data_IF_582240688893
#
_entry.id   IF_582240688893
#
_cell.length_a   1.000
_cell.length_b   1.000
_cell.length_c   1.000
_cell.angle_alpha   90.00
_cell.angle_beta   90.00
_cell.angle_gamma   90.00
#
_symmetry.space_group_name_H-M   'P 1'
#
loop_
_entity.id
_entity.type
_entity.pdbx_description
1 polymer ?
#
# COMPACT_ATOMS: atom_id res chain seq x y z
N UNK A 1 -11.36 8.28 24.94
CA UNK A 1 -10.67 8.99 24.20
C UNK A 1 -9.42 8.23 23.75
N UNK A 2 -8.93 8.13 22.53
CA UNK A 2 -7.71 7.28 21.97
C UNK A 2 -7.06 8.07 21.10
N UNK A 3 -6.10 8.97 21.58
CA UNK A 3 -5.85 9.95 20.61
C UNK A 3 -4.24 9.86 20.11
N UNK A 4 -4.35 10.49 19.07
CA UNK A 4 -2.53 10.29 18.04
C UNK A 4 -1.61 10.63 18.98
N UNK A 5 -0.76 9.58 18.82
CA UNK A 5 0.66 9.84 20.05
C UNK A 5 1.38 9.71 19.06
N UNK A 6 2.24 10.94 19.13
CA UNK A 6 3.58 11.42 18.35
C UNK A 6 4.86 10.66 18.18
N UNK A 7 5.60 10.06 17.37
CA UNK A 7 6.48 9.14 16.95
C UNK A 7 5.94 7.81 17.10
N UNK A 8 4.90 7.62 16.62
CA UNK A 8 4.32 5.89 16.39
C UNK A 8 5.35 5.23 15.76
N UNK A 9 5.76 4.01 16.48
CA UNK A 9 6.96 2.99 16.26
C UNK A 9 6.16 2.20 15.02
N UNK A 10 6.58 2.50 13.90
CA UNK A 10 6.37 1.34 12.75
C UNK A 10 7.16 -0.38 13.21
N UNK A 11 7.38 -0.83 12.15
CA UNK A 11 8.51 -1.83 12.07
C UNK A 11 9.24 -1.58 12.46
N UNK A 12 9.53 -2.63 13.58
CA UNK A 12 11.37 -2.69 14.41
C UNK A 12 12.09 -2.72 13.70
N UNK A 13 13.53 -2.36 14.23
CA UNK A 13 14.54 -2.54 13.10
C UNK A 13 15.61 -4.17 13.16
N UNK A 14 14.90 -4.97 13.73
CA UNK A 14 15.38 -6.56 13.68
C UNK A 14 14.20 -7.10 12.43
N UNK A 15 13.01 -6.49 12.62
CA UNK A 15 12.05 -6.66 11.92
C UNK A 15 12.60 -6.38 10.43
N UNK A 16 13.13 -5.58 10.27
CA UNK A 16 13.72 -4.79 9.02
C UNK A 16 14.39 -5.21 8.72
N UNK A 17 15.44 -5.48 9.11
CA UNK A 17 16.71 -6.41 8.43
C UNK A 17 16.03 -7.46 8.10
N UNK A 18 15.11 -8.40 8.65
CA UNK A 18 14.49 -9.46 7.94
C UNK A 18 14.09 -9.46 6.92
N UNK A 19 13.26 -7.96 7.01
CA UNK A 19 11.92 -7.64 5.46
C UNK A 19 13.32 -7.73 4.10
N UNK A 20 14.50 -6.49 4.81
CA UNK A 20 15.54 -6.43 3.21
C UNK A 20 16.31 -7.37 2.78
N UNK A 21 16.22 -8.63 3.90
CA UNK A 21 17.07 -9.39 3.29
C UNK A 21 16.09 -10.61 2.74
N UNK A 22 14.81 -10.43 2.57
CA UNK A 22 14.18 -11.42 2.17
C UNK A 22 13.62 -10.47 0.74
N UNK A 23 13.74 -9.47 0.79
CA UNK A 23 13.33 -8.50 -0.59
C UNK A 23 14.06 -8.46 -1.67
N UNK A 24 15.48 -8.58 -0.76
CA UNK A 24 16.59 -8.36 -1.95
C UNK A 24 16.64 -9.98 -2.51
N UNK A 25 16.41 -11.07 -1.83
CA UNK A 25 16.24 -12.54 -2.27
C UNK A 25 14.91 -12.82 -3.28
N UNK A 26 13.87 -12.03 -2.98
CA UNK A 26 13.19 -12.64 -3.83
C UNK A 26 12.92 -11.30 -5.16
N UNK A 27 13.99 -9.91 -5.04
CA UNK A 27 14.51 -9.64 -6.10
C UNK A 27 14.97 -10.10 -6.77
N UNK A 28 16.36 -10.63 -6.32
CA UNK A 28 17.77 -11.42 -7.04
C UNK A 28 16.63 -12.30 -8.14
N UNK A 29 15.84 -13.53 -7.23
CA UNK A 29 14.90 -14.50 -8.09
C UNK A 29 14.64 -14.12 -9.34
N UNK A 30 13.33 -12.88 -9.02
CA UNK A 30 12.68 -12.27 -10.24
C UNK A 30 13.38 -11.92 -11.29
N UNK A 31 14.87 -10.65 -10.67
CA UNK A 31 16.07 -10.30 -11.82
C UNK A 31 16.53 -10.98 -12.69
N UNK A 32 16.97 -13.03 -12.08
CA UNK A 32 17.32 -13.52 -12.78
C UNK A 32 16.80 -13.99 -13.66
N UNK A 33 15.27 -14.33 -13.52
CA UNK A 33 14.50 -15.05 -14.30
C UNK A 33 14.38 -14.46 -15.80
N UNK A 34 13.91 -12.86 -15.34
CA UNK A 34 13.31 -11.59 -16.09
C UNK A 34 14.46 -10.54 -17.04
N UNK A 35 15.12 -10.32 -15.94
CA UNK A 35 16.41 -9.22 -16.55
C UNK A 35 18.05 -9.66 -17.03
N UNK A 36 17.77 -11.17 -16.49
CA UNK A 36 19.48 -12.05 -16.83
C UNK A 36 20.34 -11.44 -16.06
N UNK A 37 19.57 -11.09 -14.79
CA UNK A 37 20.43 -10.21 -13.66
C UNK A 37 20.61 -10.15 -12.42
N UNK A 38 21.74 -10.92 -11.68
CA UNK A 38 21.87 -10.59 -10.09
C UNK A 38 21.42 -9.76 -8.64
N UNK A 39 20.92 -8.70 -9.58
CA UNK A 39 20.65 -7.43 -8.92
C UNK A 39 19.58 -7.80 -7.52
N UNK A 40 19.60 -7.43 -6.66
CA UNK A 40 18.96 -7.78 -5.36
C UNK A 40 18.23 -6.51 -5.30
N UNK A 41 18.18 -5.46 -5.70
CA UNK A 41 17.61 -4.33 -5.94
C UNK A 41 16.89 -3.56 -6.75
N UNK A 42 17.52 -3.88 -8.25
CA UNK A 42 17.12 -2.79 -9.48
C UNK A 42 15.64 -3.85 -9.50
N UNK A 43 14.95 -3.49 -10.19
CA UNK A 43 13.50 -3.16 -10.70
C UNK A 43 12.63 -3.92 -9.78
N UNK A 44 12.79 -3.66 -8.76
CA UNK A 44 11.93 -3.53 -7.58
C UNK A 44 11.41 -2.57 -6.66
N UNK A 45 10.33 -1.96 -5.88
CA UNK A 45 10.04 -1.28 -4.89
C UNK A 45 8.71 -1.28 -3.90
N UNK A 46 9.47 -1.43 -2.68
CA UNK A 46 8.42 -0.98 -1.85
C UNK A 46 7.22 -0.36 -2.24
N UNK A 47 5.93 -0.77 -2.33
CA UNK A 47 4.74 -0.02 -2.43
C UNK A 47 4.04 -0.27 -1.18
N UNK A 48 2.47 0.23 -1.18
CA UNK A 48 1.34 -0.23 -0.23
C UNK A 48 1.69 1.01 1.03
N UNK A 49 1.19 0.27 2.33
CA UNK A 49 1.48 0.77 3.69
C UNK A 49 3.23 1.01 4.22
N UNK A 50 3.81 0.25 3.13
CA UNK A 50 5.33 0.19 3.84
C UNK A 50 6.33 0.89 2.92
N UNK A 51 5.83 0.85 1.70
CA UNK A 51 6.48 2.13 0.72
C UNK A 51 5.65 3.41 1.12
N UNK A 52 4.46 3.79 1.39
CA UNK A 52 3.92 5.38 1.72
C UNK A 52 4.31 5.54 3.39
N UNK A 53 5.34 4.72 3.94
CA UNK A 53 5.64 5.37 5.13
C UNK A 53 4.62 5.01 6.58
N UNK A 54 3.37 4.60 6.28
CA UNK A 54 2.73 3.97 7.11
C UNK A 54 2.27 2.55 7.73
N UNK A 55 3.47 1.69 7.45
CA UNK A 55 3.24 0.71 7.65
C UNK A 55 3.26 0.51 9.46
N UNK A 56 2.50 -0.37 10.02
CA UNK A 56 2.39 -0.99 11.54
C UNK A 56 3.86 -2.54 11.56
N UNK A 57 3.92 -2.86 12.92
CA UNK A 57 4.30 -4.14 12.55
C UNK A 57 3.73 -5.48 11.88
N UNK A 58 2.17 -5.31 12.16
CA UNK A 58 1.30 -6.33 11.44
C UNK A 58 1.25 -5.91 9.58
N UNK A 59 1.25 -4.74 9.30
CA UNK A 59 1.28 -4.78 7.65
C UNK A 59 1.86 -5.62 6.75
N UNK A 60 1.28 -6.37 6.42
CA UNK A 60 1.82 -6.79 4.82
C UNK A 60 2.81 -5.94 3.90
N UNK A 61 3.48 -6.82 3.28
CA UNK A 61 4.87 -6.27 2.82
C UNK A 61 4.31 -6.56 1.50
N UNK A 62 3.69 -5.18 0.86
CA UNK A 62 3.74 -5.31 -0.61
C UNK A 62 5.07 -4.88 -1.42
N UNK A 63 5.42 -5.31 -2.44
CA UNK A 63 6.36 -5.16 -3.90
C UNK A 63 6.00 -5.34 -4.88
N UNK A 64 6.41 -3.93 -5.67
CA UNK A 64 6.43 -3.57 -6.80
C UNK A 64 7.58 -4.21 -7.76
N UNK A 65 7.25 -5.67 -8.62
CA UNK A 65 8.53 -6.13 -9.39
C UNK A 65 8.19 -5.30 -10.46
N UNK A 66 9.16 -4.48 -11.33
CA UNK A 66 8.96 -3.84 -12.36
C UNK A 66 9.58 -5.12 -13.43
N UNK A 67 8.76 -5.47 -14.72
CA UNK A 67 9.38 -6.49 -15.65
C UNK A 67 9.88 -5.62 -17.03
N UNK A 68 10.63 -6.29 -17.84
CA UNK A 68 11.46 -6.06 -19.15
C UNK A 68 9.54 -5.86 -19.94
N UNK A 69 9.64 -4.43 -20.42
CA UNK A 69 8.20 -3.82 -21.29
C UNK A 69 8.13 -5.01 -22.57
N UNK A 70 9.35 -5.64 -22.86
CA UNK A 70 9.10 -6.14 -24.23
C UNK A 70 8.51 -8.12 -23.45
N UNK A 71 8.38 -8.02 -22.31
CA UNK A 71 8.09 -9.51 -21.92
C UNK A 71 6.23 -9.03 -21.88
N UNK A 72 5.68 -7.39 -22.13
CA UNK A 72 4.63 -7.16 -22.01
C UNK A 72 3.17 -7.87 -22.89
N UNK A 73 3.90 -8.15 -24.32
CA UNK A 73 3.15 -8.14 -25.71
C UNK A 73 3.22 -9.85 -25.13
N UNK A 74 3.69 -10.90 -24.94
CA UNK A 74 3.81 -12.38 -24.65
C UNK A 74 2.72 -12.56 -23.70
N UNK A 75 2.23 -11.77 -22.63
CA UNK A 75 1.18 -11.94 -21.82
C UNK A 75 -0.25 -11.31 -22.45
N UNK A 76 0.37 -9.92 -22.80
CA UNK A 76 -1.04 -9.46 -23.14
C UNK A 76 -1.91 -10.11 -24.61
N UNK A 77 -0.93 -10.69 -25.68
CA UNK A 77 -1.84 -11.15 -26.91
C UNK A 77 -1.84 -13.15 -26.39
N UNK A 78 -1.75 -13.21 -25.05
CA UNK A 78 -1.81 -14.49 -25.15
C UNK A 78 -3.48 -15.04 -24.94
N UNK A 79 -3.72 -16.09 -25.78
CA UNK A 79 -4.84 -16.45 -26.35
C UNK A 79 -5.97 -17.44 -24.88
N UNK A 80 -6.47 -16.80 -24.00
CA UNK A 80 -6.68 -16.94 -22.40
C UNK A 80 -6.25 -16.13 -21.40
N UNK A 81 -6.27 -16.13 -20.24
CA UNK A 81 -5.87 -15.02 -19.31
C UNK A 81 -4.02 -15.28 -19.37
N UNK A 82 -3.45 -14.40 -19.50
CA UNK A 82 -2.39 -13.95 -20.12
C UNK A 82 -1.78 -13.39 -18.39
N UNK A 83 -2.40 -12.88 -17.91
CA UNK A 83 -2.48 -11.99 -16.74
C UNK A 83 -2.39 -13.29 -15.39
N UNK A 84 -2.65 -13.96 -15.48
CA UNK A 84 -2.40 -15.75 -14.58
C UNK A 84 -0.91 -15.89 -14.91
N UNK A 85 -0.61 -16.29 -16.28
CA UNK A 85 0.46 -16.83 -16.78
C UNK A 85 1.42 -15.94 -16.46
N UNK A 86 1.08 -14.70 -16.24
CA UNK A 86 2.18 -13.91 -15.56
C UNK A 86 2.47 -14.18 -14.10
N UNK A 87 1.17 -14.49 -13.27
CA UNK A 87 1.77 -14.68 -11.57
C UNK A 87 2.15 -15.85 -11.59
N UNK A 88 1.92 -17.15 -12.76
CA UNK A 88 2.71 -18.24 -12.69
C UNK A 88 3.98 -18.35 -12.72
N UNK A 89 4.83 -17.64 -13.70
CA UNK A 89 5.87 -17.43 -13.95
C UNK A 89 6.81 -16.63 -13.10
N UNK A 90 5.91 -15.74 -12.75
CA UNK A 90 6.77 -14.79 -10.89
C UNK A 90 6.56 -15.71 -9.67
N UNK A 91 5.39 -16.61 -9.85
CA UNK A 91 5.78 -17.73 -8.41
C UNK A 91 6.47 -18.99 -9.42
N UNK A 92 6.82 -19.52 -9.89
CA UNK A 92 8.06 -20.36 -10.49
C UNK A 92 9.35 -19.92 -9.91
N UNK A 93 9.79 -18.43 -10.41
CA UNK A 93 10.75 -18.05 -10.30
C UNK A 93 11.50 -17.69 -8.60
N UNK A 94 10.54 -17.41 -7.84
CA UNK A 94 10.34 -16.94 -6.61
C UNK A 94 10.81 -18.11 -5.82
N UNK A 95 9.62 -19.65 -6.53
CA UNK A 95 9.71 -20.99 -5.58
C UNK A 95 11.18 -21.64 -5.76
N UNK A 96 11.56 -21.44 -6.68
CA UNK A 96 12.81 -21.85 -6.92
C UNK A 96 14.09 -21.44 -5.87
N UNK A 97 14.08 -20.62 -4.96
CA UNK A 97 14.96 -19.79 -4.38
C UNK A 97 13.99 -20.50 -2.54
N UNK A 98 13.30 -20.30 -2.76
CA UNK A 98 12.22 -20.49 -1.35
C UNK A 98 11.35 -21.15 -1.47
N UNK A 99 12.10 -23.06 -1.81
CA UNK A 99 11.54 -24.03 -2.56
C UNK A 99 10.13 -24.62 -1.21
N UNK A 100 10.00 -24.49 -0.17
CA UNK A 100 9.43 -25.02 1.13
C UNK A 100 8.89 -23.73 1.56
N UNK A 101 8.60 -23.01 1.04
CA UNK A 101 7.85 -21.53 1.66
C UNK A 101 6.39 -21.83 0.71
N UNK A 102 5.22 -21.44 1.69
CA UNK A 102 3.84 -21.07 0.34
C UNK A 102 4.17 -19.97 -0.35
N UNK A 103 3.75 -20.19 -1.65
CA UNK A 103 3.90 -19.41 -2.79
C UNK A 103 2.78 -19.62 -3.79
N UNK A 104 1.63 -18.36 -3.60
CA UNK A 104 0.69 -18.56 -4.40
C UNK A 104 0.23 -17.47 -5.13
N UNK A 105 -0.14 -17.70 -6.45
CA UNK A 105 -0.74 -16.73 -7.63
C UNK A 105 -2.35 -16.18 -6.86
N UNK A 106 -2.38 -15.18 -6.39
CA UNK A 106 -4.01 -14.60 -5.78
C UNK A 106 -4.14 -13.22 -6.41
N UNK A 107 -4.90 -13.03 -7.49
CA UNK A 107 -6.02 -12.39 -7.98
C UNK A 107 -4.62 -11.19 -9.04
N UNK A 108 -4.20 -10.32 -8.17
CA UNK A 108 -3.28 -9.73 -8.63
C UNK A 108 -1.87 -9.50 -8.33
N UNK A 109 -1.41 -10.40 -7.52
CA UNK A 109 -0.12 -10.49 -6.80
C UNK A 109 0.24 -12.18 -6.62
N UNK A 110 1.53 -11.94 -6.28
CA UNK A 110 2.01 -13.44 -6.06
C UNK A 110 1.95 -13.59 -4.36
N UNK A 111 1.55 -13.81 -3.90
CA UNK A 111 1.93 -14.02 -1.95
C UNK A 111 2.58 -15.11 -1.87
N UNK A 112 4.11 -14.81 -1.03
CA UNK A 112 4.68 -15.28 -0.03
C UNK A 112 4.46 -15.27 1.37
N UNK A 113 4.53 -16.58 1.83
CA UNK A 113 4.07 -16.50 3.19
C UNK A 113 5.37 -17.67 4.10
N UNK A 114 5.78 -16.98 4.83
CA UNK A 114 6.67 -17.43 5.54
C UNK A 114 6.07 -18.02 7.41
N UNK A 115 7.23 -18.70 7.55
CA UNK A 115 6.59 -19.76 8.74
C UNK A 115 6.58 -18.69 10.09
N UNK A 116 7.56 -17.88 9.86
CA UNK A 116 7.41 -16.66 11.36
C UNK A 116 6.35 -15.53 11.37
N UNK A 117 5.45 -15.66 10.18
CA UNK A 117 4.21 -15.00 9.98
C UNK A 117 4.40 -13.85 9.12
N UNK A 118 5.47 -13.99 8.29
CA UNK A 118 5.88 -12.70 7.41
C UNK A 118 5.01 -12.65 6.12
N UNK A 119 4.65 -11.86 5.38
CA UNK A 119 3.96 -12.00 4.56
C UNK A 119 4.48 -10.99 3.63
N UNK A 120 4.57 -11.42 1.93
CA UNK A 120 5.05 -10.51 0.71
C UNK A 120 4.01 -11.05 -0.16
N UNK A 121 3.29 -9.13 -0.73
CA UNK A 121 2.53 -9.62 -1.76
C UNK A 121 3.35 -8.90 -3.05
N UNK A 122 3.75 -9.87 -4.01
CA UNK A 122 4.50 -9.59 -4.94
C UNK A 122 3.64 -9.20 -6.50
N UNK A 123 3.70 -7.64 -6.90
CA UNK A 123 2.69 -7.21 -7.95
C UNK A 123 3.95 -6.73 -9.03
N UNK A 124 4.19 -7.73 -9.93
CA UNK A 124 4.67 -8.11 -11.16
C UNK A 124 3.78 -6.77 -12.22
N UNK A 125 4.46 -5.82 -12.20
CA UNK A 125 4.20 -4.84 -13.25
C UNK A 125 5.08 -4.43 -14.08
N UNK A 126 4.71 -3.63 -15.28
CA UNK A 126 5.44 -3.48 -16.73
C UNK A 126 5.68 -1.67 -16.67
N UNK A 127 6.09 -0.94 -16.79
CA UNK A 127 6.28 0.46 -16.86
C UNK A 127 5.91 0.88 -18.40
N UNK A 128 4.49 1.75 -18.41
CA UNK A 128 3.79 2.29 -18.70
C UNK A 128 4.30 3.93 -19.67
N UNK A 129 4.74 4.22 -20.74
CA UNK A 129 5.59 5.02 -21.12
C UNK A 129 4.53 5.40 -22.42
N UNK A 130 4.74 7.08 -22.15
CA UNK A 130 4.00 8.00 -23.55
C UNK A 130 4.82 7.81 -24.32
N UNK A 131 4.24 8.70 -25.46
CA UNK A 131 4.41 8.35 -26.85
C UNK A 131 6.03 9.42 -26.97
N UNK A 132 6.13 10.47 -25.69
CA UNK A 132 7.72 10.82 -25.94
C UNK A 132 8.60 10.03 -25.03
N UNK A 133 8.43 8.99 -24.40
CA UNK A 133 8.95 8.04 -24.09
C UNK A 133 9.51 8.65 -21.91
N UNK A 134 8.03 9.26 -21.46
CA UNK A 134 8.04 9.91 -19.73
C UNK A 134 7.27 8.82 -19.72
N UNK A 135 7.52 8.09 -18.06
CA UNK A 135 7.27 7.48 -17.54
C UNK A 135 5.29 8.33 -17.27
N UNK A 136 4.57 7.50 -17.33
CA UNK A 136 3.19 7.18 -17.15
C UNK A 136 2.33 6.37 -15.72
N UNK A 137 2.69 5.08 -16.14
CA UNK A 137 2.02 4.05 -14.58
C UNK A 137 2.61 3.29 -14.68
N UNK A 138 2.47 2.14 -14.14
CA UNK A 138 3.02 0.63 -14.09
C UNK A 138 1.31 -0.09 -14.48
N UNK A 139 1.84 -0.99 -15.40
CA UNK A 139 0.30 -1.95 -15.61
C UNK A 139 0.60 -3.19 -14.89
N UNK A 140 -0.22 -3.72 -13.97
CA UNK A 140 -0.18 -4.40 -13.36
C UNK A 140 -1.58 -5.57 -13.47
N UNK A 141 -1.24 -6.76 -13.27
CA UNK A 141 -2.06 -7.73 -13.96
C UNK A 141 -3.15 -8.02 -12.71
N UNK A 142 -4.53 -7.87 -13.44
CA UNK A 142 -5.66 -8.37 -12.75
C UNK A 142 -6.50 -9.62 -13.39
N UNK A 143 -5.73 -11.24 -12.85
CA UNK A 143 -6.73 -12.29 -13.26
C UNK A 143 -8.04 -12.75 -13.18
N UNK A 144 -8.89 -11.36 -12.69
CA UNK A 144 -10.52 -11.92 -12.23
C UNK A 144 -11.12 -11.53 -13.97
N UNK A 145 -12.03 -11.92 -14.01
CA UNK A 145 -13.01 -12.08 -15.50
C UNK A 145 -12.26 -12.19 -16.47
N UNK A 146 -11.54 -12.95 -16.31
CA UNK A 146 -10.95 -13.65 -18.11
C UNK A 146 -9.53 -12.96 -18.02
N UNK A 147 -9.16 -11.79 -17.44
CA UNK A 147 -7.19 -10.87 -17.27
C UNK A 147 -7.76 -9.87 -18.00
N UNK A 148 -7.21 -8.86 -16.95
CA UNK A 148 -7.45 -7.39 -17.96
C UNK A 148 -6.18 -6.65 -17.00
N UNK A 149 -5.73 -5.74 -17.71
CA UNK A 149 -4.27 -4.70 -16.83
C UNK A 149 -4.92 -3.64 -16.86
N UNK A 150 -4.41 -3.47 -15.18
CA UNK A 150 -5.11 -2.15 -14.43
C UNK A 150 -3.40 -1.08 -14.35
N UNK A 151 -3.62 -0.02 -14.12
CA UNK A 151 -2.71 0.72 -13.81
C UNK A 151 -2.44 1.46 -12.45
N UNK A 152 -0.93 1.61 -11.82
CA UNK A 152 -1.04 2.21 -10.79
C UNK A 152 0.32 2.92 -10.64
N UNK A 153 0.25 3.71 -9.65
CA UNK A 153 1.62 5.08 -9.93
C UNK A 153 1.90 5.50 -8.01
N UNK A 154 2.99 4.03 -7.57
CA UNK A 154 2.80 3.98 -6.58
C UNK A 154 4.08 4.93 -6.45
N UNK A 155 4.83 5.28 -7.36
CA UNK A 155 5.84 6.59 -6.74
C UNK A 155 5.17 7.90 -6.78
N UNK A 156 4.43 8.59 -7.04
CA UNK A 156 3.40 9.68 -7.01
C UNK A 156 3.14 9.77 -6.20
N UNK A 157 2.27 8.43 -5.51
CA UNK A 157 2.05 8.47 -4.11
C UNK A 157 2.77 8.59 -2.78
N UNK A 158 4.08 8.02 -3.20
CA UNK A 158 5.15 8.01 -1.84
C UNK A 158 5.46 9.49 -2.01
N UNK A 159 5.76 9.72 -2.86
CA UNK A 159 6.11 11.24 -2.64
C UNK A 159 5.09 12.21 -2.31
N UNK A 160 3.89 12.54 -2.45
CA UNK A 160 2.66 13.14 -1.74
C UNK A 160 2.40 12.78 -0.39
N UNK A 161 2.60 11.70 -0.21
CA UNK A 161 2.72 10.89 1.33
C UNK A 161 3.79 12.00 1.68
N UNK A 162 5.00 11.66 1.67
CA UNK A 162 5.97 12.17 2.24
C UNK A 162 6.38 13.45 2.18
N UNK A 163 6.02 14.04 1.16
CA UNK A 163 5.38 15.57 1.20
C UNK A 163 4.67 16.33 2.27
N UNK A 164 3.78 15.59 2.38
CA UNK A 164 2.45 15.86 2.95
C UNK A 164 2.66 15.70 4.35
N UNK A 165 3.48 14.54 4.69
CA UNK A 165 4.01 14.52 5.87
C UNK A 165 5.53 15.21 6.55
N UNK A 166 6.19 15.93 5.69
CA UNK A 166 7.45 16.87 5.88
C UNK A 166 6.57 17.86 6.55
N UNK A 167 5.26 18.32 5.66
CA UNK A 167 4.89 19.66 6.04
C UNK A 167 3.77 19.33 7.36
N UNK A 168 3.14 18.49 7.66
CA UNK A 168 2.26 17.97 8.72
C UNK A 168 3.60 17.67 10.07
N UNK A 169 5.04 17.80 9.74
CA UNK A 169 5.83 17.39 11.05
C UNK A 169 5.76 16.16 11.35
N UNK A 170 5.09 14.97 10.72
CA UNK A 170 5.58 13.89 11.22
C UNK A 170 3.56 13.33 11.82
N UNK A 171 2.41 14.11 11.54
CA UNK A 171 1.75 13.77 12.02
C UNK A 171 0.83 13.09 11.09
N UNK A 172 0.97 13.29 10.36
CA UNK A 172 0.16 12.41 9.17
C UNK A 172 0.39 10.77 9.13
N UNK A 173 1.97 10.55 9.36
CA UNK A 173 2.10 9.08 9.14
C UNK A 173 1.69 8.76 11.06
N UNK A 174 1.88 9.44 11.77
CA UNK A 174 1.72 8.90 13.30
C UNK A 174 -0.16 8.70 13.18
N UNK A 175 -1.10 9.78 12.49
CA UNK A 175 -2.35 9.23 12.41
C UNK A 175 -2.56 7.79 11.61
N UNK A 176 -2.21 7.68 10.43
CA UNK A 176 -2.53 6.60 9.42
C UNK A 176 -2.10 5.24 10.53
N UNK A 177 -0.76 5.30 11.07
CA UNK A 177 -0.26 4.38 12.03
C UNK A 177 -1.33 4.21 13.32
N UNK A 178 -1.85 5.43 13.42
CA UNK A 178 -2.58 5.23 15.01
C UNK A 178 -4.21 4.60 14.26
N UNK A 179 -4.27 5.06 13.44
CA UNK A 179 -5.71 3.89 13.17
C UNK A 179 -5.77 3.07 12.81
N UNK A 180 -4.61 2.62 12.01
CA UNK A 180 -4.28 0.88 11.67
C UNK A 180 -4.09 0.11 13.59
N UNK A 181 -3.66 0.65 14.36
CA UNK A 181 -3.70 0.10 15.52
C UNK A 181 -5.37 -0.06 16.30
N UNK A 182 -5.70 1.19 16.03
CA UNK A 182 -6.95 1.22 16.81
C UNK A 182 -8.25 0.46 16.32
N UNK A 183 -7.90 0.07 14.54
CA UNK A 183 -8.27 -1.12 13.87
C UNK A 183 -8.36 -2.60 14.28
N UNK A 184 -6.58 -3.05 14.55
CA UNK A 184 -6.32 -3.91 14.94
C UNK A 184 -6.65 -4.49 15.87
N UNK A 185 -6.62 -3.25 16.86
CA UNK A 185 -7.05 -3.73 18.71
C UNK A 185 -8.37 -3.89 18.83
N UNK A 186 -9.39 -3.50 18.15
CA UNK A 186 -11.08 -3.39 18.29
C UNK A 186 -12.13 -3.77 17.26
N UNK A 187 -11.39 -3.39 15.80
CA UNK A 187 -12.48 -3.83 15.10
C UNK A 187 -11.39 -4.41 14.03
N UNK A 188 -11.06 -6.00 14.27
CA UNK A 188 -10.26 -6.52 13.33
C UNK A 188 -10.48 -7.33 12.55
N UNK A 189 -12.49 -8.03 13.03
CA UNK A 189 -12.94 -8.46 12.28
C UNK A 189 -13.59 -7.79 11.24
N UNK A 190 -13.47 -6.29 11.24
CA UNK A 190 -14.08 -5.00 9.92
C UNK A 190 -13.02 -5.33 8.95
N UNK A 191 -13.26 -5.42 7.47
CA UNK A 191 -12.24 -5.10 6.85
C UNK A 191 -11.80 -3.53 6.22
N UNK A 192 -10.54 -2.95 6.81
CA UNK A 192 -10.78 -1.62 6.36
C UNK A 192 -8.93 -1.78 5.53
N UNK A 193 -9.53 -1.28 4.36
CA UNK A 193 -8.04 -0.84 3.64
C UNK A 193 -6.92 0.17 4.06
N UNK A 194 -5.51 -0.32 3.81
CA UNK A 194 -4.89 0.84 3.96
C UNK A 194 -4.41 1.95 3.38
N UNK A 195 -5.00 1.80 1.98
CA UNK A 195 -5.02 2.92 0.91
C UNK A 195 -6.16 3.86 1.24
N UNK A 196 -7.32 3.11 1.68
CA UNK A 196 -8.29 4.20 2.12
C UNK A 196 -7.94 4.92 3.62
N UNK A 197 -7.24 4.11 4.51
CA UNK A 197 -6.59 5.21 5.56
C UNK A 197 -5.94 6.34 5.33
N UNK A 198 -4.38 5.86 4.27
CA UNK A 198 -3.62 6.90 3.92
C UNK A 198 -4.04 7.99 3.45
N UNK A 199 -5.30 7.71 2.55
CA UNK A 199 -6.17 8.46 1.37
C UNK A 199 -7.03 9.70 2.05
N UNK A 200 -7.91 8.77 3.16
CA UNK A 200 -8.71 9.88 4.14
C UNK A 200 -7.86 10.69 4.97
N UNK A 201 -6.81 10.19 5.46
CA UNK A 201 -6.01 11.05 6.30
C UNK A 201 -4.98 12.25 5.32
N UNK A 202 -4.62 11.84 4.61
CA UNK A 202 -4.11 12.47 3.33
C UNK A 202 -5.29 13.74 3.15
N UNK A 203 -6.21 13.76 3.10
CA UNK A 203 -7.36 14.55 2.71
C UNK A 203 -8.19 14.93 4.32
N UNK A 204 -8.08 14.72 5.04
CA UNK A 204 -8.79 15.43 6.00
C UNK A 204 -7.74 15.94 6.85
N UNK A 205 -6.22 16.13 7.20
CA UNK A 205 -5.21 16.64 8.00
C UNK A 205 -5.33 17.93 7.60
N UNK A 206 -5.47 19.12 6.60
CA UNK A 206 -5.60 20.25 6.46
C UNK A 206 -3.93 21.06 6.59
N UNK A 207 -4.02 22.28 7.74
CA UNK A 207 -2.84 22.63 7.81
C UNK A 207 -2.16 21.88 9.09
N UNK A 208 -3.37 20.66 9.83
CA UNK A 208 -2.70 20.29 11.05
C UNK A 208 -1.39 19.80 11.24
N UNK A 209 -0.14 20.42 11.94
CA UNK A 209 0.88 19.57 11.72
C UNK A 209 1.53 19.11 13.56
N UNK A 210 1.99 18.85 14.09
CA UNK A 210 2.88 18.37 14.96
C UNK A 210 3.96 19.98 15.56
N UNK A 211 3.90 20.31 16.75
CA UNK A 211 3.93 21.44 17.42
C UNK A 211 5.14 21.27 18.47
N UNK A 212 6.34 22.15 18.70
CA UNK A 212 7.36 21.87 19.24
C UNK A 212 6.90 22.27 21.02
N UNK A 213 6.23 21.35 21.32
CA UNK A 213 5.64 22.13 22.51
C UNK A 213 4.45 21.14 22.81
N UNK A 214 3.59 21.34 24.05
CA UNK A 214 2.35 20.56 24.76
C UNK A 214 1.58 21.71 23.82
N UNK A 215 1.02 20.53 22.80
CA UNK A 215 -0.67 20.81 21.86
C UNK A 215 -1.06 22.41 22.47
N UNK A 216 -1.09 23.73 21.71
CA UNK A 216 -1.91 24.45 22.00
C UNK A 216 -3.51 24.62 22.11
N UNK A 217 -3.70 22.99 20.87
CA UNK A 217 -5.25 22.87 20.66
C UNK A 217 -5.55 21.95 21.77
N UNK A 218 -6.79 22.25 22.12
CA UNK A 218 -7.97 21.51 23.07
C UNK A 218 -7.59 19.85 22.83
N UNK A 219 -7.33 19.48 23.71
CA UNK A 219 -7.24 17.82 23.69
C UNK A 219 -8.76 17.37 23.12
N UNK A 220 -7.72 16.78 22.12
CA UNK A 220 -9.24 15.83 21.54
C UNK A 220 -9.51 16.58 19.80
N UNK A 221 -9.51 17.80 19.85
CA UNK A 221 -9.45 18.73 19.33
C UNK A 221 -9.17 18.01 17.22
N UNK A 222 -8.03 17.27 17.28
CA UNK A 222 -7.56 16.61 15.79
C UNK A 222 -8.53 15.66 15.81
N UNK A 223 -8.77 15.26 16.58
CA UNK A 223 -9.54 13.47 16.57
C UNK A 223 -10.80 13.71 16.17
N UNK A 224 -11.66 15.26 16.64
CA UNK A 224 -12.85 15.76 16.54
C UNK A 224 -13.01 15.86 15.20
N UNK A 225 -11.81 16.63 14.54
CA UNK A 225 -11.84 17.36 13.13
C UNK A 225 -11.67 16.54 12.14
N UNK A 226 -11.17 15.14 12.29
CA UNK A 226 -11.11 13.92 11.84
C UNK A 226 -12.34 13.18 11.36
N UNK A 227 -12.65 13.28 12.62
CA UNK A 227 -14.57 12.90 12.93
C UNK A 227 -15.55 13.67 11.35
N UNK A 228 -15.53 14.75 12.19
CA UNK A 228 -16.12 16.39 11.43
C UNK A 228 -15.67 15.94 9.69
N UNK A 229 -14.89 15.16 9.30
CA UNK A 229 -14.81 15.67 7.90
C UNK A 229 -15.27 14.38 7.29
N UNK A 230 -15.27 12.77 8.48
CA UNK A 230 -15.81 12.35 8.01
C UNK A 230 -17.09 12.01 7.73
N UNK A 231 -17.66 12.58 8.64
CA UNK A 231 -19.45 12.67 8.64
C UNK A 231 -19.53 14.12 6.98
N UNK A 232 -19.03 14.45 7.22
CA UNK A 232 -19.34 15.76 6.02
C UNK A 232 -19.25 14.89 4.45
N UNK A 233 -18.01 14.30 4.81
CA UNK A 233 -17.98 13.39 3.25
C UNK A 233 -19.54 12.33 3.08
N UNK A 234 -19.84 11.90 4.48
CA UNK A 234 -20.97 10.61 4.33
C UNK A 234 -22.20 11.35 3.74
N UNK A 235 -22.58 13.01 4.53
CA UNK A 235 -23.57 14.14 4.17
C UNK A 235 -23.40 14.24 2.60
N UNK A 236 -22.81 14.43 2.41
CA UNK A 236 -22.61 14.85 0.32
C UNK A 236 -23.12 14.03 -0.70
N UNK A 237 -23.92 12.99 -0.10
CA UNK A 237 -25.08 12.20 -1.11
C UNK A 237 -24.80 10.87 -1.59
N UNK A 238 -23.41 10.63 -1.75
CA UNK A 238 -23.03 9.28 -1.96
C UNK A 238 -22.01 8.17 -0.94
N UNK A 239 -22.97 7.27 -0.40
CA UNK A 239 -22.00 6.72 0.44
C UNK A 239 -22.50 5.20 -0.19
N UNK A 240 -21.06 4.44 -0.39
CA UNK A 240 -19.89 5.13 0.00
C UNK A 240 -19.24 5.97 -0.45
N UNK A 241 -18.48 7.12 0.20
CA UNK A 241 -18.28 8.39 -0.80
C UNK A 241 -16.49 8.18 -1.23
N UNK A 242 -16.58 8.97 -2.36
CA UNK A 242 -15.11 8.75 -3.01
C UNK A 242 -13.85 9.44 -2.36
N UNK A 243 -12.57 8.70 -2.16
CA UNK A 243 -11.78 9.02 -2.56
C UNK A 243 -10.73 8.89 -3.15
N UNK A 244 -9.62 9.59 -3.59
CA UNK A 244 -8.73 9.78 -4.29
C UNK A 244 -7.15 9.14 -3.69
N UNK A 245 -6.16 8.48 -4.50
CA UNK A 245 -4.78 8.20 -4.14
C UNK A 245 -4.46 9.11 -3.86
N UNK A 246 -3.52 9.60 -3.14
CA UNK A 246 -2.35 10.72 -2.87
C UNK A 246 -1.22 10.52 -4.23
N UNK A 247 -1.45 11.98 -4.24
CA UNK A 247 -0.52 11.99 -5.87
C UNK A 247 -1.28 11.37 -7.32
N UNK A 248 -1.51 10.05 -7.31
CA UNK A 248 -1.77 9.56 -8.57
C UNK A 248 -3.09 10.10 -9.33
N UNK A 249 -3.80 9.96 -7.82
CA UNK A 249 -5.25 10.87 -8.05
C UNK A 249 -6.11 9.57 -8.89
N UNK A 250 -5.67 8.49 -8.46
CA UNK A 250 -6.70 7.17 -8.93
C UNK A 250 -7.78 6.74 -7.97
N UNK A 251 -9.14 6.52 -8.25
CA UNK A 251 -10.11 6.67 -7.69
C UNK A 251 -9.88 5.35 -6.59
N UNK A 252 -10.12 5.20 -5.54
CA UNK A 252 -10.10 4.16 -5.03
C UNK A 252 -11.94 4.11 -4.44
N UNK A 253 -11.85 2.19 -4.04
CA UNK A 253 -12.94 2.25 -3.52
C UNK A 253 -13.45 1.86 -1.91
N UNK A 254 -14.09 2.55 -1.30
CA UNK A 254 -14.15 2.70 0.07
C UNK A 254 -15.39 1.83 0.20
N UNK A 255 -16.27 1.71 -0.59
CA UNK A 255 -17.19 0.24 0.18
C UNK A 255 -16.87 -0.64 1.01
N UNK A 256 -15.87 -1.63 1.11
CA UNK A 256 -16.01 -2.53 2.26
C UNK A 256 -15.17 -1.71 3.42
N UNK A 257 -14.65 -0.46 3.18
CA UNK A 257 -13.64 0.31 4.56
C UNK A 257 -14.53 1.36 5.54
N UNK A 258 -15.55 1.82 4.43
CA UNK A 258 -16.18 3.11 5.04
C UNK A 258 -16.73 2.82 6.05
N UNK A 259 -17.57 1.80 6.73
CA UNK A 259 -18.16 1.50 7.76
C UNK A 259 -17.06 1.33 8.69
N UNK A 260 -16.32 0.40 8.85
CA UNK A 260 -15.06 0.67 9.65
C UNK A 260 -14.16 1.31 9.90
N UNK A 261 -14.20 2.60 9.09
CA UNK A 261 -13.25 3.75 8.96
C UNK A 261 -14.15 4.47 10.43
N UNK A 262 -15.35 4.66 9.65
CA UNK A 262 -16.22 5.52 10.88
C UNK A 262 -16.67 5.25 12.11
N UNK A 263 -16.29 3.65 12.31
CA UNK A 263 -16.30 3.09 13.50
C UNK A 263 -15.14 3.74 14.52
N UNK A 264 -13.77 3.71 14.19
CA UNK A 264 -12.44 3.74 13.94
C UNK A 264 -12.45 5.07 15.01
N UNK A 265 -12.94 6.30 13.57
CA UNK A 265 -12.92 6.89 14.16
C UNK A 265 -13.41 7.64 15.13
N UNK A 266 -14.93 7.46 15.49
CA UNK A 266 -15.77 7.57 16.83
C UNK A 266 -15.02 7.38 17.88
N UNK A 267 -14.24 6.23 18.15
CA UNK A 267 -13.58 5.41 18.47
C UNK A 267 -12.44 6.66 19.54
N UNK A 268 -11.70 7.31 18.60
CA UNK A 268 -10.79 8.04 18.63
C UNK A 268 -11.51 9.22 19.11
N UNK A 269 -12.30 9.82 18.84
CA UNK A 269 -12.96 11.19 18.94
C UNK A 269 -13.49 10.90 20.39
N UNK A 270 -14.16 9.73 20.85
CA UNK A 270 -14.92 9.73 22.10
C UNK A 270 -13.69 9.34 23.25
#
# INVERSE_FOLDING_TARGET
MDRVKKNIVGVESAKRELISKRYKRITKAVNSEFWSSGSETAHSLYVGSYGRGTATADSDLDVLLSLPRSEYGRYDMYSGNGQSRLLQAVKSAVSETYSTTDVKGDGQVVVVRFSDGMKFELLPAFEHMDCWGSFVSYDYPDTHMGGRWLATDPKAEQEAMKEKNAGSRGLLFDTCKHIRNVHAANFSSYRLSGIVIDSFVFSAIGDWHWTDGESSAPAGAYEMRLLDEFDRLSLQGAVPFALYSPGSQQAIDTAKSYECLGKVLRQMAC
#
